data_IF_099338664014
#
_entry.id   IF_099338664014
#
_cell.length_a   1.000
_cell.length_b   1.000
_cell.length_c   1.000
_cell.angle_alpha   90.00
_cell.angle_beta   90.00
_cell.angle_gamma   90.00
#
_symmetry.space_group_name_H-M   'P 1'
#
loop_
_entity.id
_entity.type
_entity.pdbx_description
1 polymer ?
#
# COMPACT_ATOMS: atom_id res chain seq x y z
N UNK A 1 -10.30 14.35 16.49
CA UNK A 1 -8.94 14.91 16.55
C UNK A 1 -7.48 14.33 17.07
N UNK A 2 -7.46 12.60 17.03
CA UNK A 2 -6.39 12.11 17.51
C UNK A 2 -4.90 12.09 16.51
N UNK A 3 -5.38 12.00 15.16
CA UNK A 3 -4.66 11.73 14.54
C UNK A 3 -3.18 12.50 14.15
N UNK A 4 -3.38 13.95 14.58
CA UNK A 4 -2.73 14.99 14.91
C UNK A 4 -1.62 15.04 16.13
N UNK A 5 -1.97 13.88 17.20
CA UNK A 5 -1.12 13.76 18.22
C UNK A 5 -0.24 12.42 17.71
N UNK A 6 -0.13 11.97 17.08
CA UNK A 6 0.57 11.30 17.12
C UNK A 6 1.90 11.79 15.77
N UNK A 7 3.10 11.18 16.29
CA UNK A 7 4.72 11.54 15.52
C UNK A 7 4.06 10.74 14.11
N UNK A 8 4.83 11.59 13.09
CA UNK A 8 4.99 10.99 12.04
C UNK A 8 5.78 10.08 11.59
N UNK A 9 6.70 10.15 12.28
CA UNK A 9 7.51 7.91 12.58
C UNK A 9 6.57 7.33 13.14
N UNK A 10 5.57 7.38 13.60
CA UNK A 10 4.98 6.44 14.58
C UNK A 10 3.77 5.60 13.02
N UNK A 11 3.27 6.87 12.50
CA UNK A 11 1.93 6.84 11.52
C UNK A 11 3.14 5.97 10.16
N UNK A 12 4.01 6.18 10.38
CA UNK A 12 5.15 5.98 9.05
C UNK A 12 5.31 3.86 9.63
N UNK A 13 5.32 4.06 10.80
CA UNK A 13 5.40 2.49 11.18
C UNK A 13 4.11 1.97 11.36
N UNK A 14 3.19 2.47 11.45
CA UNK A 14 1.83 2.05 11.40
C UNK A 14 1.59 1.42 10.06
N UNK A 15 1.66 2.47 8.99
CA UNK A 15 1.80 2.48 7.78
C UNK A 15 2.56 1.03 7.13
N UNK A 16 3.51 1.06 7.73
CA UNK A 16 4.75 -0.05 7.33
C UNK A 16 4.29 -1.78 7.55
N UNK A 17 4.19 -1.91 8.97
CA UNK A 17 3.61 -2.75 9.64
C UNK A 17 2.08 -3.39 8.51
N UNK A 18 1.38 -2.19 8.11
CA UNK A 18 0.22 -2.58 7.44
C UNK A 18 0.19 -2.76 6.26
N UNK A 19 1.20 -2.43 5.76
CA UNK A 19 1.96 -3.08 4.09
C UNK A 19 2.98 -4.04 4.32
N UNK A 20 3.44 -4.66 5.08
CA UNK A 20 4.62 -5.35 4.80
C UNK A 20 4.28 -6.58 5.48
N UNK A 21 4.35 -6.40 7.33
CA UNK A 21 4.07 -7.61 7.69
C UNK A 21 2.27 -8.47 8.23
N UNK A 22 1.08 -7.06 7.66
CA UNK A 22 -0.16 -7.98 7.24
C UNK A 22 -0.42 -7.77 6.19
N UNK A 23 -0.15 -9.01 5.18
CA UNK A 23 -0.56 -9.33 3.75
C UNK A 23 -1.84 -9.05 3.40
N UNK A 24 -2.39 -8.75 2.33
CA UNK A 24 -3.69 -7.93 2.03
C UNK A 24 -4.86 -6.60 3.39
N UNK A 25 -4.35 -6.65 4.43
CA UNK A 25 -4.61 -4.98 5.82
C UNK A 25 -4.77 -3.86 4.65
N UNK A 26 -3.32 -3.62 4.08
CA UNK A 26 -3.04 -2.33 2.96
C UNK A 26 -2.91 -2.52 1.98
N UNK A 27 -4.03 -2.66 0.86
CA UNK A 27 -3.66 -3.21 -0.66
C UNK A 27 -3.46 -1.39 -1.17
N UNK A 28 -3.09 -1.60 -2.52
CA UNK A 28 -2.88 -0.22 -3.51
C UNK A 28 -4.11 0.90 -3.04
N UNK A 29 -5.40 0.31 -3.42
CA UNK A 29 -6.34 1.23 -3.26
C UNK A 29 -6.68 1.60 -1.91
N UNK A 30 -6.57 1.38 -0.91
CA UNK A 30 -6.51 1.48 0.32
C UNK A 30 -5.11 2.69 0.87
N UNK A 31 -3.78 2.62 0.65
CA UNK A 31 -2.60 3.96 0.71
C UNK A 31 -3.52 5.14 -0.44
N UNK A 32 -4.02 4.60 -1.58
CA UNK A 32 -4.50 5.67 -2.49
C UNK A 32 -5.92 6.29 -1.34
N UNK A 33 -6.21 5.96 -1.17
CA UNK A 33 -7.74 6.66 -0.39
C UNK A 33 -7.41 7.37 0.97
N UNK A 34 -5.54 6.70 1.32
CA UNK A 34 -5.71 7.57 2.62
C UNK A 34 -5.11 8.62 2.56
N UNK A 35 -4.35 8.71 0.95
CA UNK A 35 -3.23 9.56 0.77
C UNK A 35 -4.58 11.16 0.52
N UNK A 36 -6.01 10.61 -0.06
CA UNK A 36 -6.54 12.05 -0.41
C UNK A 36 -7.12 12.23 1.12
N UNK A 37 -6.84 11.47 2.27
CA UNK A 37 -7.79 11.80 3.85
C UNK A 37 -7.21 13.30 4.23
N UNK A 38 -5.97 12.97 3.98
CA UNK A 38 -5.53 14.31 4.80
C UNK A 38 -4.26 14.39 4.30
N UNK A 39 -3.09 15.85 4.07
CA UNK A 39 -1.95 15.92 3.47
C UNK A 39 -0.79 15.55 4.76
N UNK A 40 -1.19 14.51 6.08
CA UNK A 40 0.20 14.00 6.72
C UNK A 40 0.19 12.80 5.77
N UNK A 41 -1.04 12.26 5.94
CA UNK A 41 -1.62 10.43 5.23
C UNK A 41 -0.87 10.68 3.42
N UNK A 42 -1.14 12.19 3.53
CA UNK A 42 -0.51 12.17 1.20
C UNK A 42 0.59 11.93 1.74
N UNK A 43 1.17 12.56 2.68
CA UNK A 43 2.87 12.96 2.71
C UNK A 43 3.38 11.22 2.64
N UNK A 44 2.92 10.53 3.99
CA UNK A 44 3.49 8.82 4.36
C UNK A 44 3.10 8.06 2.84
N UNK A 45 1.76 7.99 2.79
CA UNK A 45 1.62 7.21 1.74
C UNK A 45 2.24 7.37 0.62
N UNK A 46 2.69 8.82 0.08
CA UNK A 46 4.16 9.13 -1.25
C UNK A 46 4.97 8.66 -0.71
N UNK A 47 5.82 7.45 0.24
CA UNK A 47 6.62 7.16 0.76
C UNK A 47 7.15 5.70 -0.47
N UNK A 48 8.14 6.12 -1.01
CA UNK A 48 7.99 4.92 -1.90
C UNK A 48 9.13 3.70 -1.71
N UNK A 49 9.34 3.55 -0.37
CA UNK A 49 9.49 2.15 0.50
C UNK A 49 8.00 1.48 0.75
N UNK A 50 7.07 2.07 1.03
CA UNK A 50 5.98 1.26 1.19
C UNK A 50 5.37 1.06 -0.36
N UNK A 51 5.31 1.80 -1.73
CA UNK A 51 5.08 1.23 -2.53
C UNK A 51 5.99 -0.43 -3.51
N UNK A 52 6.96 -0.07 -3.37
CA UNK A 52 8.25 -1.13 -3.53
C UNK A 52 7.57 -2.30 -2.52
N UNK A 53 7.54 -2.12 -1.11
CA UNK A 53 6.66 -3.48 -0.98
C UNK A 53 5.20 -4.23 -1.19
N UNK A 54 4.88 -3.37 -1.51
CA UNK A 54 3.34 -4.08 -1.89
C UNK A 54 3.85 -4.08 -3.45
N UNK A 55 4.77 -4.08 -4.31
CA UNK A 55 5.13 -4.18 -5.95
C UNK A 55 5.74 -5.17 -5.44
N UNK A 56 6.63 -5.62 -4.53
CA UNK A 56 6.91 -7.11 -4.04
C UNK A 56 6.31 -8.15 -3.51
N UNK A 57 5.54 -7.48 -3.21
CA UNK A 57 4.25 -8.64 -2.70
C UNK A 57 3.18 -9.00 -4.04
N UNK A 58 3.01 -8.28 -4.55
CA UNK A 58 1.82 -8.50 -6.26
C UNK A 58 2.73 -9.39 -7.16
N UNK A 59 4.45 -9.79 -7.00
CA UNK A 59 5.21 -10.71 -7.65
C UNK A 59 5.05 -11.93 -7.10
N UNK A 60 3.95 -13.23 -7.68
CA UNK A 60 3.86 -13.31 -8.78
C UNK A 60 2.58 -14.04 -7.91
N UNK A 61 1.78 -13.32 -8.13
CA UNK A 61 0.26 -13.37 -8.13
C UNK A 61 -0.61 -12.67 -9.34
N UNK A 62 0.03 -12.25 -10.37
CA UNK A 62 -0.62 -12.27 -11.54
C UNK A 62 -0.77 -13.96 -12.08
N UNK A 63 -1.64 -14.40 -11.14
CA UNK A 63 -2.58 -15.63 -11.19
C UNK A 63 -3.68 -15.40 -13.03
N UNK A 64 -2.90 -15.49 -14.13
CA UNK A 64 -3.47 -16.53 -15.12
C UNK A 64 -5.38 -16.35 -15.49
N UNK A 65 -5.37 -15.62 -15.09
CA UNK A 65 -7.09 -15.42 -15.62
C UNK A 65 -6.56 -14.18 -17.06
N UNK A 66 -5.56 -14.57 -17.68
CA UNK A 66 -5.87 -14.23 -19.27
C UNK A 66 -5.85 -15.61 -20.37
N UNK A 67 -7.15 -15.95 -20.84
CA UNK A 67 -7.26 -17.23 -21.47
C UNK A 67 -6.26 -17.01 -22.88
N UNK A 68 -5.01 -17.91 -22.85
CA UNK A 68 -3.93 -17.57 -23.96
C UNK A 68 -4.68 -17.19 -25.19
N UNK A 69 -4.12 -16.40 -25.97
CA UNK A 69 -4.57 -16.20 -27.48
C UNK A 69 -4.46 -17.79 -28.01
N UNK A 70 -5.72 -18.20 -28.05
CA UNK A 70 -5.61 -19.46 -29.50
C UNK A 70 -4.69 -19.27 -30.58
N UNK A 71 -3.87 -20.14 -30.47
CA UNK A 71 -2.94 -19.98 -31.80
C UNK A 71 -3.21 -21.00 -32.70
N UNK A 72 -4.34 -20.39 -33.69
CA UNK A 72 -4.61 -21.08 -34.63
C UNK A 72 -4.08 -20.12 -35.92
#
# INVERSE_FOLDING_TARGET
MWMSVLPEELWRRILEIGVVETPNLLNFKDLCCLSITCKRLYRLSNDPSLWSSLLSSISPNFDTHFPPPLLI
#
